data_IF_415741569199
#
_entry.id   IF_415741569199
#
_cell.length_a   1.000
_cell.length_b   1.000
_cell.length_c   1.000
_cell.angle_alpha   90.00
_cell.angle_beta   90.00
_cell.angle_gamma   90.00
#
_symmetry.space_group_name_H-M   'P 1'
#
loop_
_entity.id
_entity.type
_entity.pdbx_description
1 polymer ?
#
# COMPACT_ATOMS: atom_id res chain seq x y z
N UNK A 1 -3.94 -15.19 16.72
CA UNK A 1 -3.52 -13.72 16.85
C UNK A 1 -3.20 -12.89 15.46
N UNK A 2 -3.89 -12.20 14.61
CA UNK A 2 -3.88 -11.71 13.42
C UNK A 2 -2.67 -10.98 13.11
N UNK A 3 -1.46 -11.68 12.57
CA UNK A 3 0.18 -10.52 12.32
C UNK A 3 -0.92 -9.52 11.09
N UNK A 4 -0.59 -8.03 11.63
CA UNK A 4 -0.89 -7.23 10.70
C UNK A 4 0.25 -7.09 9.65
N UNK A 5 -0.16 -6.86 8.42
CA UNK A 5 0.23 -6.42 7.36
C UNK A 5 1.59 -5.80 7.90
N UNK A 6 1.95 -4.87 8.70
CA UNK A 6 3.16 -4.29 8.61
C UNK A 6 4.27 -5.24 9.52
N UNK A 7 3.34 -5.97 10.60
CA UNK A 7 3.97 -6.78 11.22
C UNK A 7 5.07 -8.13 10.42
N UNK A 8 4.32 -8.22 9.23
CA UNK A 8 4.60 -9.43 8.55
C UNK A 8 5.74 -8.90 7.27
N UNK A 9 5.88 -7.89 7.57
CA UNK A 9 6.85 -7.09 6.38
C UNK A 9 8.53 -7.39 7.15
N UNK A 10 9.31 -8.10 6.14
CA UNK A 10 10.80 -8.17 6.32
C UNK A 10 11.33 -6.96 7.09
N UNK A 11 12.73 -7.32 7.94
CA UNK A 11 13.30 -6.37 8.59
C UNK A 11 14.01 -5.41 7.89
N UNK A 12 14.19 -5.51 6.28
CA UNK A 12 14.92 -4.37 5.12
C UNK A 12 13.78 -3.52 5.23
N UNK A 13 12.48 -3.96 5.00
CA UNK A 13 11.38 -2.97 4.85
C UNK A 13 10.69 -2.55 6.07
N UNK A 14 10.85 -3.41 7.53
CA UNK A 14 10.53 -2.27 8.51
C UNK A 14 11.21 -1.14 8.60
N UNK A 15 12.63 -0.84 8.22
CA UNK A 15 13.64 -0.23 8.50
C UNK A 15 12.78 1.38 7.48
N UNK A 16 12.74 1.02 6.50
CA UNK A 16 11.69 2.17 5.66
C UNK A 16 10.34 2.52 5.88
N UNK A 17 10.58 2.14 7.25
CA UNK A 17 9.10 3.05 8.26
C UNK A 17 9.31 4.11 8.35
N UNK A 18 8.33 4.91 8.11
CA UNK A 18 8.64 6.65 8.43
C UNK A 18 7.73 6.76 8.76
N UNK A 19 7.62 8.07 9.90
CA UNK A 19 6.07 8.86 10.12
C UNK A 19 5.52 9.74 9.38
N UNK A 20 4.79 9.05 8.50
CA UNK A 20 4.12 10.30 7.10
C UNK A 20 3.32 11.30 8.16
N UNK A 21 3.81 12.64 7.58
CA UNK A 21 2.57 13.91 7.52
C UNK A 21 1.12 13.55 6.80
N UNK A 22 -0.11 13.61 7.94
CA UNK A 22 -1.09 13.63 7.28
C UNK A 22 -1.48 13.98 5.60
N UNK A 23 -1.84 13.46 4.99
CA UNK A 23 -1.47 13.65 3.53
C UNK A 23 -0.63 13.89 2.79
N UNK A 24 0.49 12.61 2.39
CA UNK A 24 1.85 12.18 2.20
C UNK A 24 1.29 12.36 0.98
N UNK A 25 2.20 12.65 -0.09
CA UNK A 25 2.08 13.52 -1.63
C UNK A 25 2.63 12.33 -2.13
N UNK A 26 1.90 11.76 -3.21
CA UNK A 26 1.96 10.36 -3.94
C UNK A 26 3.31 11.32 -5.13
N UNK A 27 4.25 12.24 -4.76
CA UNK A 27 4.54 13.26 -5.92
C UNK A 27 6.62 12.73 -6.27
N UNK A 28 5.98 11.48 -5.99
CA UNK A 28 7.87 10.58 -6.73
C UNK A 28 7.20 10.15 -8.10
N UNK A 29 8.29 10.88 -8.76
CA UNK A 29 8.09 10.09 -10.43
C UNK A 29 9.31 9.61 -10.93
N UNK A 30 9.14 8.87 -11.34
CA UNK A 30 10.26 8.11 -11.86
C UNK A 30 10.74 8.82 -13.57
N UNK A 31 12.33 8.93 -13.45
CA UNK A 31 12.74 9.49 -14.39
C UNK A 31 13.29 8.73 -15.43
N UNK A 32 12.58 8.88 -17.22
CA UNK A 32 13.26 7.71 -17.58
C UNK A 32 15.16 8.25 -17.98
N UNK A 33 15.75 7.00 -18.10
CA UNK A 33 16.89 7.07 -18.29
C UNK A 33 17.92 6.21 -18.86
N UNK A 34 18.50 6.28 -20.27
CA UNK A 34 19.73 5.74 -21.02
C UNK A 34 20.93 5.28 -20.22
N UNK A 35 20.83 5.32 -19.09
CA UNK A 35 21.71 4.86 -18.00
C UNK A 35 21.54 3.57 -18.15
N UNK A 36 22.80 2.24 -18.17
CA UNK A 36 22.98 1.21 -17.71
C UNK A 36 24.27 0.71 -16.52
N UNK A 37 24.65 1.75 -16.54
CA UNK A 37 25.34 1.02 -15.37
C UNK A 37 24.50 1.61 -13.77
N UNK A 38 24.05 1.23 -12.76
CA UNK A 38 22.93 1.12 -12.00
C UNK A 38 24.40 -0.21 -11.41
N UNK A 39 25.35 0.35 -10.35
CA UNK A 39 26.22 -0.84 -9.71
C UNK A 39 26.48 -0.56 -8.50
N UNK A 40 26.04 0.39 -8.03
CA UNK A 40 26.24 0.94 -6.72
C UNK A 40 25.27 0.51 -5.85
N UNK A 41 25.68 0.13 -3.82
CA UNK A 41 24.59 -0.18 -3.27
C UNK A 41 23.47 0.72 -3.20
N UNK A 42 23.89 1.97 -3.23
CA UNK A 42 22.43 2.88 -3.33
C UNK A 42 21.13 2.37 -4.36
N UNK A 43 21.36 1.59 -5.36
CA UNK A 43 20.04 0.72 -6.28
C UNK A 43 19.79 0.17 -5.84
N UNK A 44 18.22 -0.22 -5.55
CA UNK A 44 17.20 -1.10 -5.97
C UNK A 44 16.50 -1.14 -6.83
N UNK A 45 16.61 -2.07 -7.10
CA UNK A 45 15.87 -2.67 -8.65
C UNK A 45 14.54 -3.78 -8.31
N UNK A 46 13.41 -2.90 -9.13
CA UNK A 46 11.86 -3.55 -8.52
C UNK A 46 11.80 -3.73 -9.70
N UNK A 47 11.10 -5.04 -10.07
CA UNK A 47 10.26 -5.34 -11.21
C UNK A 47 9.19 -4.09 -11.91
N UNK A 48 9.28 -3.44 -12.69
CA UNK A 48 8.22 -2.61 -12.99
C UNK A 48 6.91 -3.54 -13.34
N UNK A 49 5.83 -2.79 -12.66
CA UNK A 49 4.39 -3.55 -12.89
C UNK A 49 3.95 -2.73 -13.44
N UNK A 50 2.72 -4.01 -14.29
CA UNK A 50 1.55 -2.76 -15.22
C UNK A 50 0.35 -2.90 -14.40
N UNK A 51 0.09 -1.70 -13.48
CA UNK A 51 -1.17 -1.69 -12.64
C UNK A 51 -1.14 -0.05 -13.03
N UNK A 52 -2.39 0.40 -11.33
CA UNK A 52 -2.37 1.19 -10.89
C UNK A 52 -1.83 1.72 -9.71
N UNK A 53 -1.34 3.08 -9.42
CA UNK A 53 -0.44 3.15 -8.76
C UNK A 53 -1.76 4.00 -7.94
N UNK A 54 -1.78 3.50 -6.42
CA UNK A 54 -2.30 3.98 -4.91
C UNK A 54 -1.73 4.16 -3.92
N UNK A 55 -2.03 4.59 -3.00
CA UNK A 55 -1.91 5.34 -1.96
C UNK A 55 -3.19 4.55 -1.30
N UNK A 56 -2.60 3.64 -0.50
CA UNK A 56 -3.63 2.95 0.51
C UNK A 56 -3.64 3.35 1.66
N UNK A 57 -4.70 4.51 2.13
CA UNK A 57 -4.54 5.05 3.22
C UNK A 57 -5.90 4.78 4.30
N UNK A 58 -5.62 3.71 5.87
CA UNK A 58 -6.25 4.10 6.61
C UNK A 58 -5.89 4.98 7.94
N UNK A 59 -7.09 5.57 8.10
CA UNK A 59 -6.90 6.47 9.16
C UNK A 59 -8.19 6.19 10.54
N UNK A 60 -7.93 5.16 11.75
CA UNK A 60 -9.01 4.33 12.18
C UNK A 60 -9.93 3.55 11.21
N UNK A 61 -10.72 3.91 11.26
CA UNK A 61 -12.13 2.94 10.46
C UNK A 61 -12.02 3.52 8.92
N UNK A 62 -11.27 4.69 8.84
CA UNK A 62 -11.74 5.58 7.46
C UNK A 62 -10.59 4.70 6.35
N UNK A 63 -10.78 4.09 4.87
CA UNK A 63 -10.47 3.96 4.11
C UNK A 63 -9.92 4.37 3.20
N UNK A 64 -9.09 4.96 2.30
CA UNK A 64 -9.14 5.58 0.91
C UNK A 64 -8.12 4.75 0.17
N UNK A 65 -8.45 4.55 -1.34
CA UNK A 65 -7.52 4.74 -2.33
C UNK A 65 -7.23 5.25 -3.17
N UNK A 66 -6.93 6.14 -3.21
CA UNK A 66 -6.57 7.24 -4.32
C UNK A 66 -5.40 6.69 -5.22
N UNK A 67 -5.94 7.51 -6.50
CA UNK A 67 -4.80 6.65 -7.37
C UNK A 67 -4.16 8.04 -7.61
N UNK A 68 -2.85 7.94 -8.40
CA UNK A 68 -2.20 9.11 -8.37
C UNK A 68 -2.61 10.21 -9.43
N UNK A 69 -4.01 9.64 -10.05
CA UNK A 69 -4.85 11.00 -11.12
C UNK A 69 -6.00 11.20 -10.16
N UNK A 70 -5.68 11.10 -9.12
CA UNK A 70 -7.18 11.57 -8.04
C UNK A 70 -8.14 10.92 -8.17
N UNK A 71 -7.92 9.68 -8.54
CA UNK A 71 -9.63 8.87 -8.82
C UNK A 71 -9.70 8.12 -7.46
N UNK A 72 -10.70 8.40 -7.15
CA UNK A 72 -11.24 7.23 -5.93
C UNK A 72 -11.20 5.76 -6.38
N UNK A 73 -10.74 4.36 -5.60
CA UNK A 73 -10.46 3.32 -6.36
C UNK A 73 -11.05 2.44 -4.67
N UNK A 74 -11.69 2.89 -3.63
CA UNK A 74 -12.78 2.28 -2.69
C UNK A 74 -13.87 1.87 -2.92
N UNK A 75 -14.42 2.50 -3.82
CA UNK A 75 -15.97 1.89 -4.22
C UNK A 75 -15.46 0.92 -5.53
N UNK A 76 -14.02 1.02 -6.00
CA UNK A 76 -14.43 0.18 -6.72
C UNK A 76 -13.56 -1.18 -6.96
N UNK A 77 -13.13 -1.15 -5.81
CA UNK A 77 -12.01 -3.14 -4.54
C UNK A 77 -12.60 -2.76 -3.56
N UNK A 78 -14.15 -2.96 -2.89
CA UNK A 78 -14.18 -3.50 -2.05
C UNK A 78 -13.05 -4.49 -0.76
N UNK A 79 -13.04 -5.22 -1.86
CA UNK A 79 -12.16 -6.13 -1.21
C UNK A 79 -10.67 -6.13 -0.71
N UNK A 80 -10.19 -4.95 -1.60
CA UNK A 80 -8.84 -4.27 -0.58
C UNK A 80 -8.97 -3.39 0.27
N UNK A 81 -10.55 -2.72 0.77
CA UNK A 81 -10.27 -1.65 1.36
C UNK A 81 -10.65 -2.74 2.79
N UNK A 82 -11.81 -4.16 2.46
CA UNK A 82 -12.08 -4.85 4.14
C UNK A 82 -10.85 -5.55 4.37
N UNK A 83 -9.95 -6.09 3.51
CA UNK A 83 -8.55 -6.42 3.60
C UNK A 83 -7.39 -5.24 4.66
N UNK A 84 -7.81 -4.11 4.34
CA UNK A 84 -6.90 -3.28 4.86
C UNK A 84 -7.95 -2.56 6.20
N UNK A 85 -8.86 -2.97 6.55
CA UNK A 85 -9.66 -2.93 7.48
C UNK A 85 -9.13 -3.88 8.28
N UNK A 86 -9.28 -5.03 8.51
CA UNK A 86 -8.61 -6.81 8.76
C UNK A 86 -7.44 -6.26 9.24
N UNK A 87 -6.66 -5.24 9.36
CA UNK A 87 -5.00 -5.25 9.91
C UNK A 87 -5.43 -4.46 11.82
N UNK A 88 -4.84 -5.48 12.26
CA UNK A 88 -4.00 -4.51 13.21
C UNK A 88 -3.65 -3.37 13.92
N UNK A 89 -2.73 -2.86 12.64
CA UNK A 89 -2.85 -1.50 12.78
C UNK A 89 -4.14 -0.66 12.04
N UNK A 90 -4.18 0.19 13.04
CA UNK A 90 -5.43 1.26 12.26
C UNK A 90 -5.17 2.60 11.70
N UNK A 91 -3.88 2.84 11.64
CA UNK A 91 -3.49 4.24 11.15
C UNK A 91 -2.79 4.15 10.04
N UNK A 92 -2.58 3.59 8.72
CA UNK A 92 -1.49 3.83 8.16
C UNK A 92 -1.74 4.60 6.93
N UNK A 93 -0.16 4.82 6.65
CA UNK A 93 -0.70 4.74 4.46
C UNK A 93 0.30 3.48 3.93
N UNK A 94 -0.09 3.51 2.18
CA UNK A 94 1.35 2.77 1.35
C UNK A 94 1.28 3.16 0.15
N UNK A 95 1.93 3.52 -0.19
CA UNK A 95 2.36 3.93 -1.61
C UNK A 95 3.00 2.54 -2.27
N UNK A 96 1.83 2.08 -3.26
CA UNK A 96 2.03 1.25 -4.24
C UNK A 96 1.32 0.88 -5.12
N UNK A 97 1.25 -0.19 -6.39
CA UNK A 97 1.05 -0.35 -7.66
C UNK A 97 -0.20 -1.57 -7.13
N UNK A 98 -1.04 -1.15 -7.33
CA UNK A 98 -2.36 -2.60 -7.63
C UNK A 98 -2.44 -3.09 -8.66
N UNK A 99 -2.25 -4.41 -9.04
CA UNK A 99 -2.39 -5.23 -9.66
C UNK A 99 -3.01 -6.40 -10.04
N UNK A 100 -3.87 -7.00 -11.35
CA UNK A 100 -4.49 -7.84 -10.88
C UNK A 100 -3.70 -9.35 -11.43
N UNK A 101 -3.83 -10.42 -11.47
CA UNK A 101 -2.42 -11.33 -11.94
C UNK A 101 -3.78 -12.23 -12.48
N UNK A 102 -3.11 -12.73 -13.83
CA UNK A 102 -3.22 -14.11 -14.38
C UNK A 102 -2.24 -14.83 -14.81
N UNK A 103 -2.19 -16.25 -14.40
CA UNK A 103 -1.26 -17.30 -14.94
C UNK A 103 -0.38 -16.92 -14.57
N UNK A 104 0.33 -16.11 -13.27
CA UNK A 104 1.43 -15.45 -12.55
C UNK A 104 1.91 -13.97 -13.36
N UNK A 105 1.17 -13.93 -14.41
CA UNK A 105 1.66 -12.38 -14.64
C UNK A 105 1.16 -11.47 -14.48
N UNK A 106 1.14 -10.27 -14.43
CA UNK A 106 0.18 -9.27 -14.55
C UNK A 106 -0.71 -8.19 -15.42
N UNK A 107 -2.05 -8.70 -15.20
CA UNK A 107 -2.95 -8.13 -16.50
C UNK A 107 -3.64 -7.31 -15.74
N UNK A 108 -3.23 -5.84 -17.06
CA UNK A 108 -3.88 -4.54 -16.62
C UNK A 108 -5.74 -4.75 -17.16
N UNK A 109 -5.71 -5.58 -18.10
CA UNK A 109 -7.01 -5.88 -18.38
C UNK A 109 -7.86 -6.11 -17.47
N UNK A 110 -7.77 -7.22 -17.07
CA UNK A 110 -8.59 -7.55 -15.98
C UNK A 110 -8.29 -6.57 -14.38
N UNK A 111 -7.03 -5.86 -14.83
CA UNK A 111 -7.68 -4.43 -13.33
C UNK A 111 -8.68 -3.53 -13.58
N UNK A 112 -9.34 -3.70 -15.20
CA UNK A 112 -9.99 -2.36 -15.68
C UNK A 112 -11.25 -2.74 -15.79
N UNK A 113 -11.46 -4.35 -15.16
CA UNK A 113 -12.97 -4.58 -15.60
C UNK A 113 -13.73 -4.44 -14.54
N UNK A 114 -13.96 -4.27 -13.50
CA UNK A 114 -14.64 -3.54 -12.11
C UNK A 114 -14.78 -1.88 -12.09
N UNK A 115 -13.49 -1.34 -13.04
CA UNK A 115 -13.57 -0.10 -13.11
C UNK A 115 -14.89 0.94 -13.84
N UNK A 116 -15.61 -0.16 -14.47
CA UNK A 116 -17.33 0.21 -15.25
C UNK A 116 -18.22 -0.60 -14.51
N UNK A 117 -17.95 -0.98 -13.44
CA UNK A 117 -19.28 -1.14 -12.64
C UNK A 117 -19.13 -0.46 -11.13
N UNK A 118 -20.51 -0.56 -10.80
CA UNK A 118 -20.85 0.24 -9.74
C UNK A 118 -21.74 -0.18 -8.46
N UNK A 119 -22.17 -1.27 -8.37
CA UNK A 119 -22.75 -2.50 -7.86
C UNK A 119 -21.70 -3.35 -7.14
N UNK A 120 -21.16 -3.14 -5.76
CA UNK A 120 -20.71 -4.12 -5.00
C UNK A 120 -20.94 -5.39 -5.36
N UNK A 121 -21.92 -5.94 -5.73
CA UNK A 121 -22.14 -7.55 -6.42
C UNK A 121 -21.70 -8.16 -7.44
N UNK A 122 -21.54 -6.94 -8.52
CA UNK A 122 -20.72 -6.72 -9.84
C UNK A 122 -19.82 -7.17 -9.64
N UNK A 123 -19.11 -5.97 -8.83
CA UNK A 123 -17.65 -5.75 -8.80
C UNK A 123 -17.17 -7.24 -7.99
N UNK A 124 -17.36 -7.68 -7.12
CA UNK A 124 -17.21 -9.21 -6.30
C UNK A 124 -17.35 -10.34 -7.44
N UNK A 125 -18.57 -10.36 -8.42
CA UNK A 125 -19.13 -10.88 -9.46
C UNK A 125 -17.59 -11.33 -10.36
N UNK A 126 -17.19 -10.39 -10.70
CA UNK A 126 -16.14 -10.09 -11.81
C UNK A 126 -14.42 -11.24 -11.11
N UNK A 127 -14.70 -11.35 -10.25
CA UNK A 127 -13.27 -12.56 -9.65
C UNK A 127 -12.60 -11.94 -10.11
N UNK A 128 -11.71 -10.28 -10.19
CA UNK A 128 -10.66 -9.87 -9.92
C UNK A 128 -10.17 -9.64 -8.78
N UNK A 129 -8.89 -10.64 -8.66
CA UNK A 129 -7.82 -10.78 -7.53
C UNK A 129 -6.76 -9.77 -7.67
N UNK A 130 -7.00 -8.81 -7.20
CA UNK A 130 -6.02 -7.61 -6.78
C UNK A 130 -5.14 -7.78 -5.80
N UNK A 131 -3.72 -7.19 -5.85
CA UNK A 131 -2.43 -7.39 -4.98
C UNK A 131 -2.08 -5.41 -4.99
N UNK A 132 -1.63 -5.35 -3.90
CA UNK A 132 -1.09 -4.02 -3.46
C UNK A 132 0.70 -4.27 -3.70
N UNK A 133 1.72 -3.92 -4.14
CA UNK A 133 2.65 -4.25 -4.12
C UNK A 133 3.38 -2.86 -3.40
N UNK A 134 4.16 -2.69 -3.00
CA UNK A 134 4.53 -1.61 -2.09
C UNK A 134 5.64 -1.13 -3.08
N UNK A 135 6.11 0.34 -3.07
CA UNK A 135 6.93 0.85 -4.23
C UNK A 135 8.27 0.94 -3.08
N UNK A 136 9.03 0.39 -3.32
CA UNK A 136 10.47 0.67 -2.14
C UNK A 136 11.32 1.78 -2.82
N UNK A 137 11.66 2.24 -3.59
CA UNK A 137 12.90 2.69 -4.15
C UNK A 137 12.33 4.10 -4.76
N UNK A 138 11.21 4.47 -4.98
CA UNK A 138 10.81 6.00 -5.54
C UNK A 138 10.29 6.72 -4.58
N UNK A 139 9.83 6.18 -3.01
CA UNK A 139 9.35 6.66 -1.84
C UNK A 139 9.80 6.10 -0.47
N UNK A 140 10.04 6.04 0.76
CA UNK A 140 10.59 4.86 1.43
C UNK A 140 9.01 4.65 1.85
N UNK A 141 8.75 3.24 1.78
CA UNK A 141 7.75 2.31 1.97
C UNK A 141 7.13 3.54 3.42
N UNK A 142 6.04 4.21 3.03
CA UNK A 142 5.26 4.92 3.68
C UNK A 142 4.43 4.41 4.70
N UNK A 143 4.49 2.66 5.11
CA UNK A 143 3.61 2.52 6.05
C UNK A 143 3.54 3.56 7.57
N UNK A 144 3.03 4.33 7.75
CA UNK A 144 2.97 5.48 8.59
C UNK A 144 2.09 4.85 9.49
N UNK A 145 2.58 4.52 10.51
CA UNK A 145 1.78 4.72 11.64
C UNK A 145 1.48 6.18 11.96
N UNK A 146 0.08 6.46 11.78
CA UNK A 146 0.11 8.09 12.29
C UNK A 146 -0.12 8.07 14.14
N UNK A 147 0.60 8.66 14.85
CA UNK A 147 0.52 9.16 15.90
C UNK A 147 -1.07 9.25 16.58
N UNK A 148 -1.79 8.23 17.15
CA UNK A 148 -2.62 8.26 17.86
C UNK A 148 -1.91 8.98 19.29
N UNK A 149 -2.39 10.20 19.99
CA UNK A 149 -1.86 10.55 20.86
C UNK A 149 -2.62 9.96 22.15
N UNK A 150 -2.44 8.62 21.82
CA UNK A 150 -3.14 7.26 23.24
C UNK A 150 -2.84 6.07 22.96
N UNK A 151 -2.18 5.75 22.11
CA UNK A 151 -1.95 4.22 22.00
C UNK A 151 -0.88 4.02 22.71
N UNK A 152 -1.10 3.28 23.77
CA UNK A 152 -0.22 2.63 24.72
C UNK A 152 0.44 1.44 23.98
N UNK A 153 1.37 1.15 23.58
CA UNK A 153 1.79 0.17 23.28
C UNK A 153 1.67 -1.11 24.32
N UNK A 154 0.71 -2.08 24.39
CA UNK A 154 0.44 -2.96 25.24
C UNK A 154 1.82 -3.77 24.80
N UNK A 155 2.85 -4.26 24.66
CA UNK A 155 3.98 -5.30 24.95
C UNK A 155 5.46 -5.10 25.15
N UNK A 156 5.81 -5.74 26.68
CA UNK A 156 7.05 -6.04 27.16
C UNK A 156 7.61 -4.65 27.16
N UNK A 157 8.48 -3.95 28.58
CA UNK A 157 9.08 -3.86 28.19
C UNK A 157 9.94 -2.50 28.93
N UNK A 158 8.26 -1.94 30.03
CA UNK A 158 8.73 -0.39 29.95
C UNK A 158 9.05 -0.41 31.84
N UNK A 159 10.43 0.47 31.89
CA UNK A 159 11.17 0.45 33.22
C UNK A 159 10.35 1.06 33.92
N UNK A 160 9.65 0.56 35.51
CA UNK A 160 8.74 1.25 36.39
C UNK A 160 9.15 2.84 36.40
N UNK A 161 8.34 3.81 36.85
CA UNK A 161 8.31 5.39 37.63
C UNK A 161 9.67 5.20 38.57
N UNK A 162 10.40 6.43 38.19
CA UNK A 162 11.23 7.17 39.50
C UNK A 162 10.45 8.94 39.18
#
# INVERSE_FOLDING_TARGET
MATGLLDSLPAEQRRLLSVALRGADLAAVATLSDRRDFSGEEWLFERKLDGVRVLAVRAGDRISLPSRTGRRLDDTYPEVVDALGGQGCSDFSVDGEMVAFSRGRTDFARLQQPMGLTRRQDIEASGVAVTITPVRGITPVAAAVLPRSSCRCLSAGCPSAG
#
